data_IF_407341640906
#
_entry.id   IF_407341640906
#
_cell.length_a   1.000
_cell.length_b   1.000
_cell.length_c   1.000
_cell.angle_alpha   90.00
_cell.angle_beta   90.00
_cell.angle_gamma   90.00
#
_symmetry.space_group_name_H-M   'P 1'
#
loop_
_entity.id
_entity.type
_entity.pdbx_description
1 polymer ?
#
# COMPACT_ATOMS: atom_id res chain seq x y z
N UNK A 1 1.33 -20.85 -9.22
CA UNK A 1 0.46 -20.74 -8.50
C UNK A 1 0.99 -20.23 -6.79
N UNK A 2 2.35 -19.73 -6.96
CA UNK A 2 3.06 -19.48 -5.83
C UNK A 2 2.87 -18.58 -5.05
N UNK A 3 2.83 -17.46 -5.72
CA UNK A 3 2.20 -16.22 -5.22
C UNK A 3 0.91 -15.65 -4.32
N UNK A 4 -0.23 -16.33 -5.16
CA UNK A 4 -1.51 -16.23 -4.46
C UNK A 4 -1.51 -17.31 -3.49
N UNK A 5 -0.51 -18.23 -3.13
CA UNK A 5 -0.46 -19.60 -1.76
C UNK A 5 0.47 -18.20 -0.61
N UNK A 6 1.42 -17.88 -1.25
CA UNK A 6 1.94 -16.78 -0.39
C UNK A 6 1.40 -15.66 0.17
N UNK A 7 0.48 -15.47 -0.63
CA UNK A 7 -0.36 -13.86 -0.01
C UNK A 7 -1.53 -14.33 0.47
N UNK A 8 -2.02 -15.59 0.68
CA UNK A 8 -3.24 -16.36 1.24
C UNK A 8 -2.43 -16.59 3.03
N UNK A 9 -1.09 -16.72 2.68
CA UNK A 9 -0.67 -16.90 4.41
C UNK A 9 -0.30 -15.71 5.12
N UNK A 10 -0.18 -14.60 4.46
CA UNK A 10 0.00 -13.22 5.17
C UNK A 10 -1.57 -13.01 5.27
N UNK A 11 -2.32 -12.62 4.67
CA UNK A 11 -3.58 -12.88 4.67
C UNK A 11 -4.21 -13.46 6.15
N UNK A 12 -3.93 -14.62 6.44
CA UNK A 12 -4.22 -15.14 7.73
C UNK A 12 -3.47 -14.49 9.38
N UNK A 13 -2.67 -13.42 8.70
CA UNK A 13 -2.08 -13.00 10.08
C UNK A 13 -2.68 -11.27 10.75
N UNK A 14 -3.14 -10.93 9.01
CA UNK A 14 -3.68 -10.18 9.62
C UNK A 14 -5.10 -10.02 10.00
N UNK A 15 -5.23 -9.56 11.45
CA UNK A 15 -6.32 -8.85 12.22
C UNK A 15 -7.62 -8.15 11.72
N UNK A 16 -7.15 -7.41 10.92
CA UNK A 16 -7.90 -5.71 10.53
C UNK A 16 -8.69 -6.49 9.37
N UNK A 17 -10.14 -6.46 9.87
CA UNK A 17 -11.25 -7.82 8.87
C UNK A 17 -11.46 -6.63 7.18
N UNK A 18 -10.98 -5.20 7.53
CA UNK A 18 -11.39 -5.10 5.72
C UNK A 18 -9.90 -5.15 4.74
N UNK A 19 -8.78 -4.93 5.31
CA UNK A 19 -7.52 -5.56 5.39
C UNK A 19 -7.41 -6.86 4.48
N UNK A 20 -8.14 -7.82 5.47
CA UNK A 20 -8.07 -8.87 5.25
C UNK A 20 -9.18 -9.45 3.85
N UNK A 21 -9.89 -8.45 3.88
CA UNK A 21 -11.01 -8.61 2.72
C UNK A 21 -10.50 -7.99 1.64
N UNK A 22 -10.11 -6.94 1.65
CA UNK A 22 -9.22 -6.47 0.16
C UNK A 22 -7.77 -7.77 -0.29
N UNK A 23 -7.15 -8.32 0.80
CA UNK A 23 -5.89 -9.27 0.20
C UNK A 23 -6.81 -10.10 -0.60
N UNK A 24 -7.83 -11.16 0.24
CA UNK A 24 -8.74 -11.90 -0.64
C UNK A 24 -9.13 -11.30 -2.08
N UNK A 25 -9.72 -10.29 -1.79
CA UNK A 25 -10.51 -9.78 -3.34
C UNK A 25 -8.92 -9.46 -4.25
N UNK A 26 -8.18 -9.35 -3.95
CA UNK A 26 -6.91 -9.13 -4.72
C UNK A 26 -6.43 -10.94 -4.86
N UNK A 27 -6.29 -12.09 -4.05
CA UNK A 27 -5.96 -12.81 -4.26
C UNK A 27 -7.02 -13.55 -5.61
N UNK A 28 -8.39 -13.75 -5.19
CA UNK A 28 -9.39 -13.93 -6.33
C UNK A 28 -9.33 -13.66 -7.49
N UNK A 29 -9.07 -12.27 -7.67
CA UNK A 29 -9.17 -11.24 -8.76
C UNK A 29 -7.71 -12.26 -9.54
N UNK A 30 -6.60 -12.53 -8.38
CA UNK A 30 -5.27 -12.81 -9.64
C UNK A 30 -5.29 -14.39 -10.07
N UNK A 31 -6.31 -15.12 -9.38
CA UNK A 31 -6.86 -16.49 -9.57
C UNK A 31 -7.36 -16.27 -10.90
N UNK A 32 -8.38 -15.18 -11.23
CA UNK A 32 -9.65 -15.50 -11.84
C UNK A 32 -8.61 -14.73 -12.80
N UNK A 33 -7.52 -14.39 -13.35
CA UNK A 33 -6.61 -13.94 -14.74
C UNK A 33 -6.91 -12.04 -14.37
N UNK A 34 -7.62 -11.08 -13.74
CA UNK A 34 -7.68 -10.19 -13.70
C UNK A 34 -6.68 -9.37 -12.88
N UNK A 35 -5.59 -9.57 -13.90
CA UNK A 35 -4.66 -9.11 -13.19
C UNK A 35 -4.34 -7.32 -12.52
N UNK A 36 -4.77 -6.62 -13.50
CA UNK A 36 -5.63 -5.28 -13.01
C UNK A 36 -6.28 -5.02 -12.00
N UNK A 37 -6.97 -6.12 -11.53
CA UNK A 37 -7.77 -6.06 -10.03
C UNK A 37 -7.25 -6.00 -9.27
N UNK A 38 -6.08 -7.35 -9.15
CA UNK A 38 -4.83 -7.36 -8.19
C UNK A 38 -4.36 -7.00 -7.87
N UNK A 39 -4.12 -6.16 -8.76
CA UNK A 39 -2.89 -5.00 -8.90
C UNK A 39 -3.42 -3.96 -7.52
N UNK A 40 -4.66 -3.59 -8.39
CA UNK A 40 -5.31 -2.42 -7.33
C UNK A 40 -5.89 -2.70 -5.39
N UNK A 41 -6.30 -4.06 -5.75
CA UNK A 41 -6.95 -4.56 -4.20
C UNK A 41 -5.66 -4.69 -3.81
N UNK A 42 -4.48 -5.48 -3.50
CA UNK A 42 -3.20 -5.59 -3.37
C UNK A 42 -2.65 -4.07 -2.87
N UNK A 43 -2.62 -3.13 -3.47
CA UNK A 43 -2.12 -2.25 -3.42
C UNK A 43 -2.86 -1.45 -2.14
N UNK A 44 -4.39 -1.67 -2.32
CA UNK A 44 -5.08 -0.82 -1.21
C UNK A 44 -4.92 -1.84 0.07
N UNK A 45 -4.95 -2.80 0.39
CA UNK A 45 -4.22 -3.71 1.46
C UNK A 45 -3.23 -2.83 2.11
N UNK A 46 -2.52 -2.87 1.30
CA UNK A 46 -0.91 -2.44 1.53
C UNK A 46 -1.18 -0.64 2.18
N UNK A 47 -1.55 -0.18 1.79
CA UNK A 47 -1.95 1.35 2.28
C UNK A 47 -2.67 1.06 3.61
N UNK A 48 -3.39 0.43 3.60
CA UNK A 48 -4.91 0.08 4.66
C UNK A 48 -3.35 0.08 6.16
N UNK A 49 -2.75 -1.06 5.93
CA UNK A 49 -1.91 -1.63 6.99
C UNK A 49 -0.61 -0.36 7.48
N UNK A 50 -0.26 0.67 5.98
CA UNK A 50 0.61 1.50 6.10
C UNK A 50 -0.06 2.12 7.13
N UNK A 51 -1.61 3.05 6.97
CA UNK A 51 -2.06 3.89 7.43
C UNK A 51 -2.25 3.33 8.87
N UNK A 52 -2.51 2.15 9.45
CA UNK A 52 -2.99 1.85 10.46
C UNK A 52 -1.77 2.09 11.40
N UNK A 53 -0.64 1.54 10.80
CA UNK A 53 0.72 2.14 11.65
C UNK A 53 1.20 3.33 11.61
N UNK A 54 0.69 4.12 10.89
CA UNK A 54 0.94 5.41 11.54
C UNK A 54 -0.03 6.11 12.44
N UNK A 55 -1.34 5.49 11.97
CA UNK A 55 -2.05 6.03 13.42
C UNK A 55 -2.25 5.49 14.45
N UNK A 56 -2.27 4.14 14.77
CA UNK A 56 -1.54 3.83 15.98
C UNK A 56 -0.41 4.13 16.85
N UNK A 57 0.56 4.31 16.34
CA UNK A 57 2.19 4.55 16.74
C UNK A 57 2.70 5.68 16.24
N UNK A 58 2.50 6.36 15.16
CA UNK A 58 3.16 7.27 14.61
C UNK A 58 2.56 8.92 14.49
N UNK A 59 1.43 8.65 14.49
CA UNK A 59 0.58 10.15 14.35
C UNK A 59 0.85 11.56 14.50
N UNK A 60 1.65 11.71 16.00
CA UNK A 60 1.61 12.75 15.96
C UNK A 60 2.74 13.54 15.46
N UNK A 61 4.14 12.64 15.11
CA UNK A 61 5.35 13.11 14.54
C UNK A 61 4.66 13.19 12.70
N UNK A 62 4.17 12.26 12.41
CA UNK A 62 2.88 12.25 11.00
C UNK A 62 2.79 13.87 10.39
N UNK A 63 1.81 14.18 12.03
CA UNK A 63 1.28 15.56 11.57
C UNK A 63 2.06 16.68 11.66
N UNK A 64 3.35 16.43 12.04
CA UNK A 64 3.87 17.56 12.55
C UNK A 64 4.98 17.27 11.11
N UNK A 65 5.27 16.24 10.52
CA UNK A 65 6.41 16.09 9.63
C UNK A 65 5.20 16.87 8.25
N UNK A 66 3.80 16.40 8.13
CA UNK A 66 2.89 16.54 7.06
C UNK A 66 2.42 18.33 7.09
N UNK A 67 2.63 18.93 8.46
CA UNK A 67 2.34 20.04 8.23
C UNK A 67 3.40 21.19 8.10
N UNK A 68 4.98 20.72 8.07
CA UNK A 68 5.67 20.82 7.40
C UNK A 68 5.86 21.17 6.26
N UNK A 69 5.90 20.21 5.47
CA UNK A 69 5.62 19.97 3.93
C UNK A 69 4.06 20.38 3.28
N UNK A 70 3.21 20.45 3.52
CA UNK A 70 1.79 21.49 3.57
C UNK A 70 1.44 22.16 4.62
N UNK A 71 1.41 23.39 4.03
CA UNK A 71 0.92 24.33 5.41
C UNK A 71 -0.14 24.42 5.68
N UNK A 72 -0.97 23.66 4.32
CA UNK A 72 -2.61 23.71 4.53
C UNK A 72 -3.58 22.03 4.93
N UNK A 73 -1.99 21.26 5.53
CA UNK A 73 -2.65 20.06 5.84
C UNK A 73 -2.89 20.39 7.60
N UNK A 74 -4.69 19.47 7.44
CA UNK A 74 -4.91 19.43 8.83
C UNK A 74 -5.24 18.08 9.43
N UNK A 75 -4.21 18.29 10.33
CA UNK A 75 -3.68 17.58 11.44
C UNK A 75 -4.81 16.40 11.33
N UNK A 76 -4.48 15.16 11.16
CA UNK A 76 -5.26 14.02 11.00
C UNK A 76 -5.76 13.49 12.17
N UNK A 77 -7.26 12.90 12.53
CA UNK A 77 -7.77 12.83 14.25
C UNK A 77 -8.02 11.22 13.64
N UNK A 78 -8.55 10.92 12.83
CA UNK A 78 -9.33 9.40 12.49
C UNK A 78 -8.27 8.78 11.47
N UNK A 79 -8.69 7.77 11.51
CA UNK A 79 -7.35 6.89 9.86
C UNK A 79 -7.70 7.53 8.69
N UNK A 80 -9.15 7.63 8.14
CA UNK A 80 -9.57 8.34 6.95
C UNK A 80 -8.92 9.61 6.99
N UNK A 81 -8.56 10.69 7.86
CA UNK A 81 -8.60 11.74 7.84
C UNK A 81 -6.93 11.72 7.07
N UNK A 82 -6.19 10.38 7.19
CA UNK A 82 -4.87 10.50 6.55
C UNK A 82 -4.99 10.08 4.70
N UNK A 83 -5.87 9.91 4.26
CA UNK A 83 -6.71 9.60 2.99
C UNK A 83 -7.10 10.74 2.00
N UNK A 84 -6.85 12.29 3.33
CA UNK A 84 -6.86 13.81 2.11
C UNK A 84 -5.27 13.49 1.69
N UNK A 85 -4.29 13.37 2.00
CA UNK A 85 -3.31 13.11 1.31
C UNK A 85 -3.11 12.34 0.50
N UNK A 86 -1.77 12.23 -0.73
CA UNK A 86 -1.85 12.02 -2.15
C UNK A 86 -1.07 11.38 -1.76
N UNK A 87 -1.27 9.68 -1.77
CA UNK A 87 -0.24 8.04 -1.67
C UNK A 87 1.37 8.42 -1.82
N UNK A 88 1.40 9.45 -2.93
CA UNK A 88 3.09 9.35 -2.99
C UNK A 88 3.59 10.87 -2.18
N UNK A 89 3.08 11.70 -1.59
CA UNK A 89 3.48 12.27 -0.62
C UNK A 89 3.45 11.73 0.83
N UNK A 90 2.23 10.79 1.25
CA UNK A 90 2.41 9.87 2.27
C UNK A 90 3.65 8.88 2.55
N UNK A 91 4.05 8.14 1.07
CA UNK A 91 5.30 7.70 0.60
C UNK A 91 6.17 8.34 1.39
N UNK A 92 6.48 9.27 1.10
CA UNK A 92 7.16 10.35 1.21
C UNK A 92 7.83 10.87 2.75
N UNK A 93 6.78 11.40 3.73
CA UNK A 93 7.09 11.51 5.03
C UNK A 93 7.30 10.05 5.68
N UNK A 94 6.20 9.07 5.38
CA UNK A 94 7.02 7.41 6.03
C UNK A 94 8.00 7.50 5.98
N UNK A 95 8.93 7.05 4.70
CA UNK A 95 9.76 6.68 3.92
C UNK A 95 10.82 7.63 4.19
N UNK A 96 10.82 8.63 4.75
CA UNK A 96 12.30 9.64 5.27
C UNK A 96 12.29 10.23 6.51
N UNK A 97 13.20 10.58 7.12
CA UNK A 97 13.60 11.57 8.59
C UNK A 97 12.16 12.25 8.92
N UNK A 98 11.90 12.52 9.76
CA UNK A 98 12.54 11.70 11.05
C UNK A 98 11.44 10.34 11.35
N UNK A 99 10.52 9.89 10.47
CA UNK A 99 10.10 9.31 10.48
C UNK A 99 10.26 7.39 10.12
N UNK A 100 10.51 7.57 8.93
CA UNK A 100 11.68 6.50 8.29
C UNK A 100 10.97 5.35 8.94
N UNK A 101 9.60 4.91 8.95
CA UNK A 101 8.70 3.94 9.39
C UNK A 101 9.28 2.88 8.25
N UNK A 102 9.43 2.99 6.53
CA UNK A 102 10.07 2.37 5.54
C UNK A 102 11.37 3.01 5.39
N UNK A 103 11.99 1.89 5.24
CA UNK A 103 13.92 2.37 4.86
C UNK A 103 13.48 3.29 2.96
N UNK A 104 14.50 4.10 2.67
CA UNK A 104 14.25 4.65 1.54
C UNK A 104 13.85 3.71 0.33
N UNK A 105 14.79 2.76 0.08
CA UNK A 105 15.14 2.15 -1.26
C UNK A 105 13.23 1.42 -0.98
N UNK A 106 12.63 0.88 -0.39
CA UNK A 106 11.43 0.83 0.09
C UNK A 106 10.33 1.45 -0.49
N UNK A 107 10.55 2.69 0.02
CA UNK A 107 10.14 4.08 -0.63
C UNK A 107 10.06 4.34 -1.65
N UNK A 108 11.22 4.19 -2.81
CA UNK A 108 11.19 4.82 -4.04
C UNK A 108 10.87 3.53 -4.66
N UNK A 109 11.05 2.26 -4.61
CA UNK A 109 10.09 1.38 -5.27
C UNK A 109 8.35 1.14 -5.02
N UNK A 110 7.97 1.71 -3.50
CA UNK A 110 6.56 1.75 -3.94
C UNK A 110 6.11 2.89 -4.66
N UNK A 111 6.64 4.07 -4.58
CA UNK A 111 6.79 4.89 -5.19
C UNK A 111 5.88 5.28 -6.59
N UNK A 112 7.42 4.71 -7.30
CA UNK A 112 7.83 5.19 -8.66
C UNK A 112 7.74 3.77 -9.59
N UNK A 113 7.74 2.44 -8.82
CA UNK A 113 6.72 1.17 -9.39
C UNK A 113 5.47 0.75 -9.17
N UNK A 114 5.15 0.57 -8.11
CA UNK A 114 4.04 -0.15 -7.57
C UNK A 114 2.50 0.67 -7.50
N UNK A 115 2.76 2.68 -7.04
CA UNK A 115 1.95 3.49 -7.44
C UNK A 115 1.50 3.61 -8.84
N UNK A 116 2.93 3.51 -9.19
CA UNK A 116 2.55 3.76 -10.79
C UNK A 116 1.71 2.85 -11.51
N UNK A 117 2.57 1.58 -11.52
CA UNK A 117 1.53 0.72 -11.63
C UNK A 117 0.20 0.68 -11.21
N UNK A 118 -0.03 0.85 -10.24
CA UNK A 118 -1.53 0.98 -9.38
C UNK A 118 -2.63 1.79 -10.17
N UNK A 119 -1.93 3.20 -10.66
CA UNK A 119 -2.63 3.98 -11.07
C UNK A 119 -2.86 3.78 -12.61
N UNK A 120 -1.79 3.04 -13.54
CA UNK A 120 -2.20 2.52 -14.92
C UNK A 120 -3.32 1.52 -14.76
N UNK A 121 -3.35 0.77 -13.50
CA UNK A 121 -4.46 -0.19 -13.48
C UNK A 121 -5.82 0.15 -13.11
N UNK A 122 -5.78 1.03 -12.35
CA UNK A 122 -6.90 1.48 -11.78
C UNK A 122 -7.65 2.86 -12.67
N UNK A 123 -7.08 3.12 -13.76
CA UNK A 123 -7.35 4.21 -14.80
C UNK A 123 -7.75 3.64 -16.02
N UNK A 124 -8.85 4.38 -17.17
CA UNK A 124 -9.32 3.90 -18.17
C UNK A 124 -8.35 4.13 -19.13
N UNK A 125 -7.41 3.31 -19.99
CA UNK A 125 -5.87 3.05 -20.82
C UNK A 125 -5.76 1.75 -21.66
N UNK A 126 -5.08 2.36 -22.37
CA UNK A 126 -4.66 1.11 -23.10
C UNK A 126 -3.80 -0.09 -22.59
N UNK A 127 -3.01 0.21 -21.36
CA UNK A 127 -2.15 -0.60 -20.33
C UNK A 127 -2.33 -2.37 -20.31
N UNK A 128 -1.90 -3.17 -21.14
CA UNK A 128 -1.89 -4.24 -20.57
C UNK A 128 -1.21 -5.13 -20.23
N UNK A 129 -1.16 -5.73 -18.53
CA UNK A 129 -0.05 -6.44 -18.11
C UNK A 129 -0.58 -8.22 -17.79
N UNK A 130 0.57 -8.64 -17.86
CA UNK A 130 0.07 -9.97 -17.59
C UNK A 130 0.79 -10.67 -16.25
N UNK A 131 0.48 -12.29 -16.29
CA UNK A 131 0.76 -12.56 -15.12
C UNK A 131 1.59 -12.17 -14.46
N UNK A 132 3.19 -12.15 -14.67
CA UNK A 132 4.11 -12.01 -14.54
C UNK A 132 4.71 -10.73 -13.54
N UNK A 133 4.18 -9.68 -14.46
CA UNK A 133 3.72 -8.45 -14.08
C UNK A 133 3.15 -7.67 -12.76
N UNK A 134 2.01 -8.46 -12.72
CA UNK A 134 1.41 -8.28 -11.43
C UNK A 134 1.52 -9.27 -10.15
N UNK A 135 2.40 -10.35 -10.40
CA UNK A 135 2.89 -11.29 -9.60
C UNK A 135 4.07 -10.80 -8.79
N UNK A 136 4.93 -9.80 -9.63
CA UNK A 136 6.26 -9.00 -9.03
C UNK A 136 5.52 -8.03 -8.60
N UNK A 137 4.55 -7.27 -8.69
CA UNK A 137 4.12 -6.00 -8.12
C UNK A 137 3.77 -6.47 -6.61
N UNK A 138 2.91 -7.95 -6.64
CA UNK A 138 2.50 -8.34 -5.25
C UNK A 138 3.14 -9.15 -4.45
N UNK A 139 4.22 -9.16 -4.84
CA UNK A 139 5.50 -9.76 -4.13
C UNK A 139 6.22 -8.83 -3.59
N UNK A 140 6.65 -7.66 -4.29
CA UNK A 140 7.00 -6.72 -3.65
C UNK A 140 6.15 -6.13 -2.11
N UNK A 141 4.55 -5.79 -2.46
CA UNK A 141 3.97 -5.84 -1.13
C UNK A 141 4.18 -6.60 -0.25
N UNK A 142 3.65 -8.13 -0.89
CA UNK A 142 4.56 -8.58 -0.12
C UNK A 142 5.32 -9.12 1.69
N UNK A 143 6.56 -8.73 0.31
CA UNK A 143 8.21 -9.02 1.46
C UNK A 143 8.14 -7.15 1.97
N UNK A 144 7.51 -6.19 1.39
CA UNK A 144 8.03 -5.23 1.96
C UNK A 144 6.66 -4.69 3.39
N UNK A 145 5.64 -4.84 2.83
CA UNK A 145 4.39 -4.54 3.54
C UNK A 145 3.73 -5.36 4.37
N UNK A 146 3.33 -6.52 3.57
CA UNK A 146 2.38 -7.41 3.99
C UNK A 146 3.47 -8.28 5.39
N UNK A 147 4.54 -8.44 4.64
CA UNK A 147 5.45 -9.32 6.27
C UNK A 147 5.49 -8.83 7.20
N UNK A 148 6.01 -7.55 7.45
CA UNK A 148 6.34 -6.28 8.53
C UNK A 148 4.87 -5.92 9.25
N UNK A 149 3.90 -5.71 8.98
CA UNK A 149 2.80 -4.58 9.06
C UNK A 149 1.74 -5.79 9.30
N UNK A 150 1.60 -7.14 9.07
CA UNK A 150 0.30 -7.83 9.16
C UNK A 150 0.25 -8.68 10.43
#
# INVERSE_FOLDING_TARGET
>A
MHIASSLRQHAKRITDQDTSAFLDEAIKSFEAGLYRAAVVLSWVGAMSLLQDEVFGRHLHAFNAEAQRRDADWRAAKAKDDLSRMKESDFLDIIGSPPLSIIGKNVKEELKNNCLQLRNGCGHPNSLKIGESRASAHIEVLVLNIFAKFA
#
